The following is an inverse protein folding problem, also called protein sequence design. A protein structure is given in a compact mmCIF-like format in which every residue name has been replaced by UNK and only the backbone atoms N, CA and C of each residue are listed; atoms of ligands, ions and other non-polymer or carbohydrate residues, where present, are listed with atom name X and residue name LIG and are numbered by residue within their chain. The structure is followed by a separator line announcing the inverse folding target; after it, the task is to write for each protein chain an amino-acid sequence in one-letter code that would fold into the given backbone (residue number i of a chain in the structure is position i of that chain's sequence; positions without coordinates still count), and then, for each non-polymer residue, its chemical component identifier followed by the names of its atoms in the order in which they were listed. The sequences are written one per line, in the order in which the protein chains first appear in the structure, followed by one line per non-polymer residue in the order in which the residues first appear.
data_IF_639648062436
#
_entry.id   IF_639648062436
#
_cell.length_a   1.000
_cell.length_b   1.000
_cell.length_c   1.000
_cell.angle_alpha   90.00
_cell.angle_beta   90.00
_cell.angle_gamma   90.00
#
_symmetry.space_group_name_H-M   'P 1'
#
loop_
_entity.id
_entity.type
_entity.pdbx_description
1 polymer ?
#
# COMPACT_ATOMS: atom_id res chain seq x y z
N UNK A 1 24.34 6.16 4.27
CA UNK A 1 23.38 5.74 3.52
C UNK A 1 22.07 6.81 3.73
N UNK A 2 22.52 7.49 5.15
CA UNK A 2 21.30 8.08 5.90
C UNK A 2 20.88 9.46 4.75
N UNK A 3 21.32 10.42 3.52
CA UNK A 3 21.21 11.04 2.97
C UNK A 3 19.95 11.29 1.92
N UNK A 4 19.44 9.87 2.23
CA UNK A 4 18.10 9.53 0.98
C UNK A 4 16.97 9.90 1.84
N UNK A 5 17.24 9.65 3.55
CA UNK A 5 15.57 10.13 4.38
C UNK A 5 15.63 11.75 4.73
N UNK A 6 16.82 12.50 4.83
CA UNK A 6 17.10 13.78 4.89
C UNK A 6 17.12 14.53 3.85
N UNK A 7 16.46 13.61 2.55
CA UNK A 7 16.43 14.52 1.19
C UNK A 7 15.20 15.29 1.52
N UNK A 8 14.83 16.22 0.89
CA UNK A 8 14.30 17.72 1.41
C UNK A 8 12.66 16.91 1.09
N UNK A 9 12.01 16.16 0.30
CA UNK A 9 11.03 15.39 -0.13
C UNK A 9 10.67 14.69 1.46
N UNK A 10 11.22 13.94 1.80
CA UNK A 10 10.99 13.08 3.02
C UNK A 10 11.07 13.72 4.73
N UNK A 11 11.59 15.15 4.37
CA UNK A 11 11.56 15.55 5.72
C UNK A 11 9.94 16.52 5.44
N UNK A 12 9.37 16.62 4.62
CA UNK A 12 8.22 17.21 4.54
C UNK A 12 6.82 15.74 4.45
N UNK A 13 7.40 14.99 4.36
CA UNK A 13 6.33 13.62 4.90
C UNK A 13 6.32 13.13 6.25
N UNK A 14 7.78 13.84 6.82
CA UNK A 14 8.02 13.23 8.15
C UNK A 14 7.28 14.58 9.35
N UNK A 15 7.26 15.67 8.50
CA UNK A 15 6.59 16.54 8.98
C UNK A 15 5.72 16.78 8.55
N UNK A 16 4.80 16.26 8.04
CA UNK A 16 3.10 16.30 7.51
C UNK A 16 2.76 14.86 8.50
N UNK A 17 3.57 14.12 8.74
CA UNK A 17 3.01 13.16 9.50
C UNK A 17 2.59 13.35 10.94
N UNK A 18 4.08 13.89 11.43
CA UNK A 18 4.12 14.22 13.14
C UNK A 18 3.04 15.85 13.12
N UNK A 19 2.93 16.78 12.09
CA UNK A 19 1.77 17.59 11.73
C UNK A 19 0.34 16.52 12.18
N UNK A 20 -0.11 15.77 11.34
CA UNK A 20 -1.62 14.89 11.45
C UNK A 20 -1.33 13.99 12.63
N UNK A 21 -0.41 13.64 13.53
CA UNK A 21 -0.56 13.15 15.14
C UNK A 21 -1.07 14.29 15.73
N UNK A 22 -0.21 15.20 15.83
CA UNK A 22 -0.42 16.06 16.56
C UNK A 22 -2.31 16.94 16.44
N UNK A 23 -2.66 16.86 15.51
CA UNK A 23 -3.54 17.17 14.97
C UNK A 23 -4.85 16.07 15.66
N UNK A 24 -4.14 15.28 15.44
CA UNK A 24 -5.49 13.68 15.87
C UNK A 24 -5.26 14.05 17.24
N UNK A 25 -4.43 13.82 17.89
CA UNK A 25 -4.08 13.87 19.66
C UNK A 25 -5.35 15.01 20.31
N UNK A 26 -5.33 16.59 19.22
CA UNK A 26 -5.41 17.64 19.43
C UNK A 26 -7.22 17.81 19.50
N UNK A 27 -7.22 17.02 18.40
CA UNK A 27 -9.42 16.80 17.73
C UNK A 27 -9.57 15.85 19.10
N UNK A 28 -8.96 14.91 19.46
CA UNK A 28 -9.32 13.64 20.73
C UNK A 28 -9.52 14.85 22.08
N UNK A 29 -8.92 15.02 22.17
CA UNK A 29 -8.91 15.97 23.36
C UNK A 29 -9.38 16.95 23.48
N UNK A 30 -9.92 17.51 22.57
CA UNK A 30 -11.77 18.69 22.37
C UNK A 30 -12.55 18.09 22.23
N UNK A 31 -12.52 16.40 21.98
CA UNK A 31 -13.89 15.78 21.80
C UNK A 31 -14.33 14.90 23.20
N UNK A 32 -13.02 14.85 23.87
CA UNK A 32 -12.97 14.74 25.32
C UNK A 32 -13.87 15.59 26.08
N UNK A 33 -13.21 16.77 25.98
CA UNK A 33 -13.85 17.58 27.11
C UNK A 33 -15.52 18.31 26.18
N UNK A 34 -15.77 18.21 25.48
CA UNK A 34 -16.97 18.14 24.45
C UNK A 34 -17.88 17.08 25.25
N UNK A 35 -17.24 16.06 24.90
CA UNK A 35 -18.13 14.55 25.20
C UNK A 35 -18.78 15.09 27.09
N UNK A 36 -18.34 15.70 27.79
CA UNK A 36 -18.41 16.26 29.16
C UNK A 36 -19.75 17.14 29.19
N UNK A 37 -19.67 17.98 28.46
CA UNK A 37 -20.71 18.65 28.00
C UNK A 37 -21.81 18.56 27.70
N UNK A 38 -21.77 17.91 26.31
CA UNK A 38 -22.55 16.79 25.43
C UNK A 38 -23.17 15.72 26.45
N UNK A 39 -24.56 15.84 27.15
CA UNK A 39 -25.18 14.69 27.39
C UNK A 39 -24.47 13.06 26.86
N UNK A 40 -24.18 12.69 27.78
CA UNK A 40 -22.79 11.62 26.89
C UNK A 40 -23.47 10.49 26.33
N UNK A 41 -23.15 10.94 24.95
CA UNK A 41 -23.90 9.75 24.43
C UNK A 41 -22.68 9.09 23.86
N UNK A 42 -22.37 7.85 24.12
CA UNK A 42 -20.87 6.62 24.06
C UNK A 42 -20.34 6.74 22.49
N UNK A 43 -20.91 7.09 21.69
CA UNK A 43 -20.40 7.39 20.38
C UNK A 43 -19.40 8.58 20.12
N UNK A 44 -19.50 9.94 21.16
CA UNK A 44 -18.56 10.70 21.22
C UNK A 44 -17.42 10.64 21.96
N UNK A 45 -17.64 9.51 23.06
CA UNK A 45 -16.64 9.10 23.63
C UNK A 45 -15.77 8.23 22.38
N UNK A 46 -16.09 7.69 21.63
CA UNK A 46 -15.81 6.60 21.06
C UNK A 46 -14.82 7.71 19.48
N UNK A 47 -15.82 8.52 19.57
CA UNK A 47 -14.49 9.57 18.65
C UNK A 47 -13.55 9.86 19.56
N UNK A 48 -13.56 10.44 20.75
CA UNK A 48 -12.46 10.88 21.25
C UNK A 48 -11.73 10.29 21.54
N UNK A 49 -11.61 9.00 21.51
CA UNK A 49 -10.40 7.76 21.72
C UNK A 49 -10.40 7.49 20.26
N UNK A 50 -11.25 7.14 19.67
CA UNK A 50 -10.78 7.24 17.75
C UNK A 50 -9.56 7.90 17.25
N UNK A 51 -9.93 9.08 17.33
CA UNK A 51 -8.74 10.10 16.99
C UNK A 51 -7.35 9.86 17.57
N UNK A 52 -7.24 9.77 18.70
CA UNK A 52 -5.95 9.11 19.32
C UNK A 52 -5.05 8.14 18.70
N UNK A 53 -6.47 7.08 18.70
CA UNK A 53 -5.96 5.63 17.74
C UNK A 53 -5.37 5.69 16.87
N UNK A 54 -5.86 6.39 15.91
CA UNK A 54 -5.32 6.59 14.29
C UNK A 54 -4.18 7.54 14.95
N UNK A 55 -3.67 8.62 15.44
CA UNK A 55 -2.65 9.53 15.50
C UNK A 55 -1.11 8.61 16.11
N UNK A 56 -1.71 7.62 16.77
CA UNK A 56 -0.68 6.41 17.24
C UNK A 56 -0.55 5.03 16.34
N UNK A 57 -1.17 5.48 15.48
CA UNK A 57 -1.06 4.21 13.96
C UNK A 57 0.01 4.39 13.38
N UNK A 58 0.42 5.80 13.13
CA UNK A 58 1.31 6.53 12.05
C UNK A 58 2.49 5.72 12.47
N UNK A 59 3.28 6.20 13.47
CA UNK A 59 4.16 6.09 14.28
C UNK A 59 4.27 4.60 14.43
N UNK A 60 3.22 3.95 15.24
CA UNK A 60 3.53 2.45 15.18
C UNK A 60 3.58 1.67 13.29
N UNK A 61 3.10 2.29 12.52
CA UNK A 61 3.58 1.50 11.04
C UNK A 61 4.45 1.98 11.04
N UNK A 62 5.12 3.22 11.23
CA UNK A 62 6.35 3.85 10.72
C UNK A 62 7.60 3.03 11.58
N UNK A 63 7.98 2.65 12.66
CA UNK A 63 8.38 1.07 13.77
C UNK A 63 8.30 0.00 13.01
N UNK A 64 6.90 -0.46 12.44
CA UNK A 64 6.82 -1.78 11.78
C UNK A 64 7.28 -2.12 10.58
N UNK A 65 7.04 -0.80 9.83
CA UNK A 65 7.75 -1.30 8.44
C UNK A 65 9.50 -0.65 9.01
N UNK A 66 9.70 -0.48 9.61
CA UNK A 66 11.41 -0.33 9.81
C UNK A 66 11.78 -1.94 10.33
N UNK A 67 11.28 -1.75 11.45
CA UNK A 67 11.56 -3.27 11.86
C UNK A 67 11.60 -4.26 10.71
N UNK A 68 10.43 -4.66 10.00
CA UNK A 68 10.75 -5.66 8.56
C UNK A 68 11.13 -5.31 8.24
N UNK A 69 11.70 -3.94 7.50
CA UNK A 69 13.04 -3.74 6.73
C UNK A 69 14.41 -4.04 7.37
N UNK A 70 14.36 -3.84 8.81
CA UNK A 70 15.58 -4.16 9.36
C UNK A 70 15.99 -5.91 9.16
N UNK A 71 14.87 -6.52 9.33
CA UNK A 71 14.82 -8.31 9.38
C UNK A 71 15.13 -8.54 7.88
N UNK A 72 14.12 -7.89 6.94
CA UNK A 72 14.59 -8.52 5.59
C UNK A 72 16.30 -7.85 5.36
N UNK A 73 16.26 -6.98 5.37
CA UNK A 73 18.06 -6.54 5.17
C UNK A 73 18.93 -7.92 5.89
N UNK A 74 18.66 -8.36 7.18
CA UNK A 74 19.85 -8.78 7.85
C UNK A 74 19.18 -10.14 6.71
N UNK A 75 18.19 -10.56 6.01
CA UNK A 75 17.76 -12.21 5.68
C UNK A 75 18.68 -11.97 4.52
N UNK A 76 18.55 -10.92 3.49
CA UNK A 76 19.70 -10.35 2.58
C UNK A 76 21.42 -10.78 2.40
N UNK A 77 21.67 -10.13 3.43
CA UNK A 77 22.63 -10.29 4.17
C UNK A 77 23.63 -11.29 4.31
N UNK A 78 22.84 -12.20 5.06
CA UNK A 78 22.70 -13.70 5.42
C UNK A 78 23.08 -14.52 3.85
N UNK A 79 22.28 -14.35 3.16
CA UNK A 79 22.05 -15.12 2.05
C UNK A 79 23.52 -14.72 0.96
N UNK A 80 23.44 -13.42 1.11
CA UNK A 80 24.99 -12.86 0.04
C UNK A 80 26.51 -12.99 0.92
N UNK A 81 26.28 -13.50 2.14
CA UNK A 81 27.24 -14.06 3.11
C UNK A 81 27.28 -15.79 2.89
N UNK A 82 26.25 -16.22 2.53
CA UNK A 82 26.39 -17.77 2.63
C UNK A 82 27.92 -17.92 1.37
N UNK A 83 28.50 -19.01 1.58
CA UNK A 83 29.73 -19.42 0.69
C UNK A 83 29.08 -20.03 -0.29
N UNK A 84 29.86 -19.67 -1.46
CA UNK A 84 29.42 -20.07 -2.71
C UNK A 84 29.32 -21.65 -3.21
N UNK A 85 28.50 -22.42 -2.92
CA UNK A 85 28.76 -23.51 -3.02
C UNK A 85 28.93 -24.17 -4.77
N UNK A 86 30.10 -24.18 -4.76
CA UNK A 86 30.37 -24.69 -6.36
C UNK A 86 29.62 -25.53 -7.06
N UNK A 87 29.75 -25.68 -8.74
CA UNK A 87 28.65 -26.58 -9.03
C UNK A 87 27.28 -27.11 -8.30
N UNK A 88 26.09 -26.22 -9.19
CA UNK A 88 24.82 -26.42 -9.91
C UNK A 88 24.93 -26.72 -11.06
N UNK A 89 24.43 -27.47 -11.86
CA UNK A 89 24.06 -27.47 -13.40
C UNK A 89 23.11 -26.36 -13.52
N UNK A 90 23.55 -25.63 -14.27
CA UNK A 90 22.50 -24.48 -14.73
C UNK A 90 20.94 -25.21 -15.02
N UNK A 91 20.13 -25.13 -13.85
CA UNK A 91 18.68 -25.23 -13.93
C UNK A 91 17.84 -23.98 -14.37
N UNK A 92 17.75 -24.10 -15.62
CA UNK A 92 16.80 -23.34 -16.61
C UNK A 92 16.06 -22.74 -15.95
N UNK A 93 16.03 -21.61 -16.38
CA UNK A 93 15.32 -20.29 -15.45
C UNK A 93 14.01 -20.72 -15.10
N UNK A 94 13.35 -20.67 -14.20
CA UNK A 94 12.08 -20.84 -13.56
C UNK A 94 11.31 -19.98 -14.53
N UNK A 95 10.36 -19.86 -15.03
CA UNK A 95 9.31 -19.28 -15.95
C UNK A 95 9.21 -18.17 -15.10
N UNK A 96 9.05 -16.84 -15.68
CA UNK A 96 8.60 -15.56 -14.74
C UNK A 96 7.09 -15.47 -14.91
N UNK A 97 6.46 -15.60 -13.51
CA UNK A 97 5.08 -15.51 -13.82
C UNK A 97 4.34 -14.33 -15.00
N UNK A 98 5.11 -13.79 -15.84
CA UNK A 98 5.19 -13.29 -17.15
C UNK A 98 4.88 -13.58 -17.98
N UNK A 99 5.43 -14.81 -18.28
CA UNK A 99 5.41 -15.62 -19.27
C UNK A 99 4.02 -16.76 -19.60
N UNK A 100 3.57 -16.82 -18.98
CA UNK A 100 2.11 -17.57 -18.86
C UNK A 100 0.69 -15.95 -20.61
N UNK A 101 1.29 -14.73 -20.19
CA UNK A 101 1.11 -13.34 -21.28
C UNK A 101 1.19 -13.87 -22.44
N UNK A 102 2.28 -14.97 -23.15
CA UNK A 102 2.95 -14.77 -24.41
C UNK A 102 2.77 -15.67 -25.00
N UNK A 103 2.25 -17.02 -24.64
CA UNK A 103 1.90 -18.13 -24.71
C UNK A 103 0.47 -18.13 -25.29
N UNK A 104 -0.72 -17.43 -25.66
CA UNK A 104 -1.37 -17.48 -26.03
C UNK A 104 -2.08 -17.76 -27.80
N UNK A 105 -2.63 -18.51 -28.40
CA UNK A 105 -2.73 -19.10 -29.39
C UNK A 105 -3.28 -17.86 -30.16
N UNK A 106 -2.55 -17.77 -31.89
CA UNK A 106 -2.69 -17.10 -32.66
C UNK A 106 -4.41 -16.02 -33.07
N UNK A 107 -5.30 -16.52 -32.06
CA UNK A 107 -6.67 -16.01 -32.01
C UNK A 107 -6.16 -15.03 -31.01
N UNK A 108 -6.24 -13.70 -31.51
CA UNK A 108 -5.43 -12.79 -30.43
C UNK A 108 -6.53 -11.85 -29.97
N UNK A 109 -6.51 -11.71 -28.52
CA UNK A 109 -7.73 -11.16 -27.65
C UNK A 109 -8.30 -9.64 -28.52
N UNK A 110 -7.86 -9.49 -29.83
CA UNK A 110 -7.97 -8.06 -30.27
C UNK A 110 -9.05 -8.42 -31.29
N UNK A 111 -9.41 -9.58 -31.69
CA UNK A 111 -10.06 -9.93 -32.76
C UNK A 111 -11.93 -10.52 -31.87
N UNK A 112 -11.79 -10.95 -30.79
CA UNK A 112 -12.78 -11.05 -30.08
C UNK A 112 -13.11 -10.11 -29.19
N UNK A 113 -12.30 -9.15 -28.97
CA UNK A 113 -12.69 -7.64 -28.68
C UNK A 113 -13.48 -6.88 -29.70
N UNK A 114 -13.09 -6.73 -31.48
CA UNK A 114 -13.73 -6.33 -32.17
C UNK A 114 -14.88 -6.73 -32.89
N UNK A 115 -15.03 -8.06 -32.58
CA UNK A 115 -16.29 -8.96 -32.49
C UNK A 115 -17.45 -8.74 -31.12
N UNK A 116 -17.05 -7.84 -29.67
CA UNK A 116 -17.70 -8.07 -29.01
C UNK A 116 -18.18 -6.12 -29.26
N UNK A 117 -17.33 -5.15 -29.23
CA UNK A 117 -17.35 -4.14 -29.85
C UNK A 117 -18.09 -3.51 -30.93
N UNK A 118 -18.24 -4.41 -31.94
CA UNK A 118 -19.08 -4.31 -33.38
C UNK A 118 -20.81 -5.04 -32.83
N UNK A 119 -20.89 -5.80 -31.97
CA UNK A 119 -22.04 -6.34 -31.54
C UNK A 119 -22.72 -5.15 -30.22
N UNK A 120 -21.77 -4.35 -29.33
CA UNK A 120 -22.27 -3.42 -28.73
C UNK A 120 -23.06 -2.18 -29.63
N UNK A 121 -21.89 -1.97 -30.67
CA UNK A 121 -22.23 -1.17 -31.61
C UNK A 121 -24.25 -1.09 -32.28
N UNK A 122 -24.15 -2.17 -32.74
CA UNK A 122 -25.41 -2.91 -33.05
C UNK A 122 -26.49 -2.94 -32.12
N UNK A 123 -26.18 -3.04 -31.22
CA UNK A 123 -27.44 -2.65 -29.53
C UNK A 123 -27.69 -1.28 -29.98
N UNK A 124 -26.66 -0.40 -29.81
CA UNK A 124 -27.01 0.78 -29.44
C UNK A 124 -27.72 1.50 -30.77
N UNK A 125 -27.30 0.96 -31.82
CA UNK A 125 -28.04 1.50 -33.03
C UNK A 125 -29.81 1.08 -32.80
N UNK A 126 -29.93 0.04 -32.16
CA UNK A 126 -31.41 -0.21 -32.54
C UNK A 126 -31.80 -0.06 -31.35
N UNK A 127 -31.23 0.67 -29.82
CA UNK A 127 -32.26 1.05 -28.95
C UNK A 127 -32.48 2.59 -28.72
N UNK A 128 -31.17 3.05 -29.98
CA UNK A 128 -31.51 4.66 -30.43
C UNK A 128 -32.58 4.94 -31.50
N UNK A 129 -33.38 3.82 -32.42
CA UNK A 129 -34.37 3.93 -32.53
C UNK A 129 -36.15 3.99 -31.46
#
# INVERSE_FOLDING_TARGET
MVRGLLAPRWLLVHLLALAAVFVCFRLGWWQWDRSQESSGTLQNLGYALQWPLFGLFIPFMYWRMWKLDKERRASEQSVAQAPAVEDVPEAKPRRSPTEWRTAAPADGPDDAMAQYNSYLAALSARDGE
#
